data_IF_264466391644
#
_entry.id   IF_264466391644
#
_cell.length_a   1.000
_cell.length_b   1.000
_cell.length_c   1.000
_cell.angle_alpha   90.00
_cell.angle_beta   90.00
_cell.angle_gamma   90.00
#
_symmetry.space_group_name_H-M   'P 1'
#
loop_
_entity.id
_entity.type
_entity.pdbx_description
1 polymer ?
#
# COMPACT_ATOMS: atom_id res chain seq x y z
N UNK A 1 22.02 -18.61 10.69
CA UNK A 1 22.29 -18.06 9.85
C UNK A 1 21.22 -19.66 9.16
N UNK A 2 20.16 -19.41 7.95
CA UNK A 2 19.94 -20.48 7.15
C UNK A 2 21.48 -20.91 6.11
N UNK A 3 21.80 -22.29 6.58
CA UNK A 3 22.28 -23.02 6.56
C UNK A 3 22.78 -23.76 5.44
N UNK A 4 23.22 -23.71 4.38
CA UNK A 4 23.51 -24.25 3.16
C UNK A 4 22.76 -26.10 3.02
N UNK A 5 23.67 -26.36 4.25
CA UNK A 5 23.11 -27.94 4.53
C UNK A 5 21.41 -27.73 4.44
N UNK A 6 20.83 -27.12 5.19
CA UNK A 6 19.42 -27.08 5.25
C UNK A 6 18.97 -27.33 4.01
N UNK A 7 19.33 -26.41 3.27
CA UNK A 7 19.34 -26.27 1.70
C UNK A 7 19.27 -27.68 1.03
N UNK A 8 20.39 -28.11 1.02
CA UNK A 8 20.95 -29.58 0.52
C UNK A 8 19.35 -31.14 0.91
N UNK A 9 19.46 -30.58 2.23
CA UNK A 9 18.12 -31.44 2.62
C UNK A 9 16.53 -31.33 2.45
N UNK A 10 16.24 -30.09 2.46
CA UNK A 10 15.29 -29.23 1.68
C UNK A 10 15.14 -29.51 0.27
N UNK A 11 16.05 -29.79 -0.62
CA UNK A 11 15.97 -30.14 -2.16
C UNK A 11 14.95 -30.69 -3.15
N UNK A 12 14.49 -31.43 -2.59
CA UNK A 12 13.44 -32.70 -3.37
C UNK A 12 12.01 -31.98 -3.17
N UNK A 13 11.81 -31.10 -1.96
CA UNK A 13 10.73 -31.10 -1.69
C UNK A 13 10.34 -28.64 -2.00
N UNK A 14 11.39 -28.51 -2.03
CA UNK A 14 11.92 -26.98 -3.09
C UNK A 14 11.66 -27.43 -4.57
N UNK A 15 11.92 -28.91 -5.13
CA UNK A 15 11.65 -29.03 -6.58
C UNK A 15 9.96 -28.94 -7.11
N UNK A 16 9.80 -29.96 -5.72
CA UNK A 16 8.44 -30.32 -6.17
C UNK A 16 7.18 -29.33 -5.60
N UNK A 17 7.60 -28.08 -4.97
CA UNK A 17 6.72 -27.29 -5.12
C UNK A 17 5.49 -26.89 -5.86
N UNK A 18 3.99 -26.93 -5.62
CA UNK A 18 3.16 -26.37 -6.41
C UNK A 18 3.45 -24.99 -7.02
N UNK A 19 3.18 -25.00 -8.10
CA UNK A 19 3.58 -23.39 -8.98
C UNK A 19 3.14 -22.11 -8.39
N UNK A 20 1.98 -22.30 -7.66
CA UNK A 20 1.24 -21.50 -6.91
C UNK A 20 1.69 -20.67 -5.46
N UNK A 21 2.30 -21.69 -5.05
CA UNK A 21 3.16 -21.50 -3.71
C UNK A 21 4.38 -20.21 -3.62
N UNK A 22 3.85 -19.25 -3.62
CA UNK A 22 4.51 -18.04 -3.68
C UNK A 22 5.83 -18.19 -2.51
N UNK A 23 5.05 -18.52 -1.41
CA UNK A 23 6.11 -18.83 0.01
C UNK A 23 5.96 -20.01 0.70
N UNK A 24 7.48 -20.70 0.73
CA UNK A 24 7.18 -21.86 1.50
C UNK A 24 7.42 -21.96 2.88
N UNK A 25 8.59 -20.34 3.08
CA UNK A 25 8.57 -20.57 4.50
C UNK A 25 8.15 -19.34 5.69
N UNK A 26 6.84 -19.45 5.79
CA UNK A 26 5.54 -18.14 6.10
C UNK A 26 6.32 -17.25 7.27
N UNK A 27 7.54 -17.83 7.95
CA UNK A 27 8.02 -17.14 8.81
C UNK A 27 7.43 -17.92 9.81
N UNK A 28 8.03 -17.30 11.47
CA UNK A 28 6.93 -17.95 12.71
C UNK A 28 5.98 -17.23 11.95
N UNK A 29 4.55 -18.02 13.20
CA UNK A 29 3.30 -17.29 12.75
C UNK A 29 3.33 -16.26 14.21
N UNK A 30 2.55 -15.79 13.79
CA UNK A 30 2.39 -14.42 15.13
C UNK A 30 2.25 -14.67 16.56
N UNK A 31 2.96 -14.23 17.45
CA UNK A 31 2.98 -14.89 18.93
C UNK A 31 1.94 -14.19 19.50
N UNK A 32 0.92 -13.73 19.38
CA UNK A 32 -0.28 -13.05 20.15
C UNK A 32 -1.24 -12.87 18.48
N UNK A 33 -1.82 -14.02 17.85
CA UNK A 33 -2.51 -13.43 16.82
C UNK A 33 -3.99 -12.63 16.39
N UNK A 34 -4.71 -12.81 17.62
CA UNK A 34 -5.97 -11.69 17.90
C UNK A 34 -4.88 -10.40 18.28
N UNK A 35 -4.33 -9.91 18.92
CA UNK A 35 -3.87 -8.75 19.01
C UNK A 35 -2.97 -8.39 17.88
N UNK A 36 -2.04 -8.95 16.66
CA UNK A 36 -1.66 -8.41 15.67
C UNK A 36 -2.55 -8.82 14.88
N UNK A 37 -3.93 -9.23 14.52
CA UNK A 37 -4.32 -8.58 13.86
C UNK A 37 -5.47 -7.42 13.74
N UNK A 38 -5.61 -7.51 15.26
CA UNK A 38 -6.23 -6.27 15.96
C UNK A 38 -5.15 -4.48 15.11
N UNK A 39 -3.99 -4.86 15.22
CA UNK A 39 -3.25 -3.97 14.82
C UNK A 39 -3.02 -4.16 13.91
N UNK A 40 -3.15 -5.11 13.31
CA UNK A 40 -3.07 -4.63 11.85
C UNK A 40 -4.38 -4.48 10.76
N UNK A 41 -5.51 -4.36 11.76
CA UNK A 41 -6.31 -3.62 10.82
C UNK A 41 -6.59 -2.00 10.96
N UNK A 42 -6.73 -1.93 12.55
CA UNK A 42 -5.94 -0.86 12.87
C UNK A 42 -5.13 0.24 12.45
N UNK A 43 -4.12 -0.43 12.03
CA UNK A 43 -2.91 0.39 10.75
C UNK A 43 -3.77 0.29 9.36
N UNK A 44 -4.11 -0.38 8.82
CA UNK A 44 -4.90 -0.70 7.66
C UNK A 44 -6.25 0.44 7.78
N UNK A 45 -7.01 0.69 8.65
CA UNK A 45 -7.82 1.60 8.60
C UNK A 45 -7.22 2.77 8.84
N UNK A 46 -5.96 3.14 9.44
CA UNK A 46 -5.55 4.53 9.70
C UNK A 46 -4.63 4.57 8.16
N UNK A 47 -4.35 3.87 7.27
CA UNK A 47 -4.03 3.91 6.00
C UNK A 47 -4.87 4.04 5.36
N UNK A 48 -5.97 3.54 5.55
CA UNK A 48 -7.36 4.09 4.29
C UNK A 48 -7.84 5.24 4.32
N UNK A 49 -8.14 5.88 5.89
CA UNK A 49 -8.57 7.18 5.91
C UNK A 49 -6.94 8.32 5.46
N UNK A 50 -5.99 7.63 5.77
CA UNK A 50 -4.84 8.84 5.31
C UNK A 50 -4.10 8.36 3.98
N UNK A 51 -5.62 8.71 2.85
CA UNK A 51 -5.19 8.53 1.51
C UNK A 51 -5.42 10.23 0.88
N UNK A 52 -5.12 11.13 1.78
CA UNK A 52 -5.91 12.57 1.70
C UNK A 52 -5.20 13.34 0.56
N UNK A 53 -3.90 12.93 -0.61
CA UNK A 53 -3.79 13.19 -1.88
C UNK A 53 -4.62 12.30 -3.24
N UNK A 54 -5.05 11.51 -2.62
CA UNK A 54 -6.20 10.52 -3.64
C UNK A 54 -7.50 10.98 -3.63
N UNK A 55 -8.13 11.45 -2.20
CA UNK A 55 -9.56 11.88 -2.18
C UNK A 55 -9.30 13.21 -2.80
N UNK A 56 -8.07 14.38 -1.98
CA UNK A 56 -8.03 15.47 -3.43
C UNK A 56 -7.85 15.43 -4.96
N UNK A 57 -7.55 14.23 -5.46
CA UNK A 57 -7.87 13.70 -6.65
C UNK A 57 -8.99 13.29 -7.11
N UNK A 58 -9.81 12.38 -6.27
CA UNK A 58 -11.15 12.18 -6.78
C UNK A 58 -12.05 12.73 -6.82
N UNK A 59 -12.07 14.07 -5.67
CA UNK A 59 -12.73 15.03 -5.43
C UNK A 59 -12.67 16.13 -6.69
N UNK A 60 -10.92 16.07 -6.76
CA UNK A 60 -11.50 16.86 -8.79
C UNK A 60 -11.43 15.98 -9.70
N UNK A 61 -11.04 14.92 -9.92
CA UNK A 61 -12.11 14.08 -11.03
C UNK A 61 -13.39 14.39 -11.19
N UNK A 62 -14.32 14.08 -9.70
CA UNK A 62 -15.64 14.41 -9.76
C UNK A 62 -16.19 15.81 -10.46
N UNK A 63 -15.27 17.28 -10.11
CA UNK A 63 -15.80 18.62 -10.37
C UNK A 63 -15.89 18.05 -11.85
N UNK A 64 -17.07 18.44 -12.64
CA UNK A 64 -17.23 18.59 -14.08
C UNK A 64 -16.48 19.56 -15.18
N UNK A 65 -15.79 20.58 -14.42
CA UNK A 65 -14.85 21.12 -15.19
C UNK A 65 -13.29 20.47 -15.45
N UNK A 66 -13.10 19.43 -16.18
CA UNK A 66 -12.02 19.28 -16.82
C UNK A 66 -11.34 19.76 -18.06
N UNK A 67 -10.13 20.25 -18.46
CA UNK A 67 -9.60 20.06 -19.59
C UNK A 67 -9.49 19.05 -20.06
N UNK A 68 -10.06 18.54 -21.71
CA UNK A 68 -9.66 17.81 -22.50
C UNK A 68 -8.05 17.68 -23.03
N UNK A 69 -7.21 16.94 -23.61
CA UNK A 69 -6.32 16.95 -24.55
C UNK A 69 -6.85 16.93 -25.73
N UNK A 70 -5.82 17.48 -26.94
CA UNK A 70 -6.71 17.17 -28.41
C UNK A 70 -7.19 16.26 -29.18
N UNK A 71 -6.84 14.85 -28.20
CA UNK A 71 -6.94 13.42 -28.25
C UNK A 71 -8.21 13.10 -27.34
N UNK A 72 -8.81 14.20 -27.22
CA UNK A 72 -10.20 13.68 -25.86
C UNK A 72 -9.51 13.21 -24.74
N UNK A 73 -8.56 13.23 -23.82
CA UNK A 73 -8.26 12.78 -22.49
C UNK A 73 -8.18 13.44 -21.87
N UNK A 74 -8.43 13.17 -20.39
CA UNK A 74 -8.56 14.18 -19.44
C UNK A 74 -7.45 14.36 -19.17
N UNK A 75 -6.61 16.07 -19.09
CA UNK A 75 -5.40 16.75 -19.08
C UNK A 75 -4.99 15.74 -17.61
N UNK A 76 -4.33 15.60 -16.89
CA UNK A 76 -3.51 15.44 -15.88
C UNK A 76 -3.98 17.02 -15.02
N UNK A 77 -4.03 17.25 -13.43
CA UNK A 77 -3.94 18.32 -12.77
C UNK A 77 -2.75 18.75 -12.82
N UNK A 78 -2.49 20.57 -12.75
CA UNK A 78 -1.56 20.83 -12.92
C UNK A 78 -0.50 20.60 -11.52
N UNK A 79 0.69 20.87 -12.03
CA UNK A 79 1.84 20.40 -10.83
C UNK A 79 1.94 21.40 -9.82
N UNK A 80 1.49 22.49 -9.64
CA UNK A 80 0.98 23.40 -8.50
C UNK A 80 -0.14 23.09 -7.97
N UNK A 81 -1.56 22.28 -8.12
CA UNK A 81 -2.31 22.05 -7.66
C UNK A 81 -2.20 20.60 -6.97
N UNK A 82 -1.05 19.79 -7.46
CA UNK A 82 -0.99 18.32 -6.86
C UNK A 82 0.05 18.79 -5.45
N UNK A 83 1.03 19.87 -5.85
CA UNK A 83 1.65 19.96 -4.52
C UNK A 83 1.20 21.11 -3.66
N UNK A 84 -0.32 21.47 -3.76
CA UNK A 84 -0.86 22.07 -2.83
C UNK A 84 -1.38 20.94 -1.90
N UNK A 85 -2.33 20.03 -2.67
CA UNK A 85 -2.79 19.00 -2.54
C UNK A 85 -1.75 17.86 -0.95
N UNK A 86 -0.54 17.76 -1.90
CA UNK A 86 0.25 17.19 -0.78
C UNK A 86 0.36 18.72 0.86
N UNK A 87 0.77 20.00 0.18
CA UNK A 87 0.77 20.94 1.52
C UNK A 87 -0.33 20.18 2.56
N UNK A 88 -1.59 20.52 1.79
CA UNK A 88 -2.87 19.86 2.84
C UNK A 88 -2.65 18.94 3.65
N UNK A 89 -2.60 17.69 2.66
CA UNK A 89 -2.29 16.52 3.34
C UNK A 89 -1.62 16.51 4.30
N UNK A 90 -0.08 16.95 4.33
CA UNK A 90 0.32 16.68 5.47
C UNK A 90 -0.08 17.83 6.42
N UNK A 91 -0.67 18.94 6.41
CA UNK A 91 -1.05 19.87 7.49
C UNK A 91 -2.12 19.10 8.65
N UNK A 92 -2.81 17.88 7.47
CA UNK A 92 -4.48 17.64 8.14
C UNK A 92 -3.60 16.28 8.58
N UNK A 93 -2.47 16.17 8.72
CA UNK A 93 -1.86 14.67 9.70
C UNK A 93 -2.21 15.05 11.29
N UNK A 94 -3.09 14.35 12.06
CA UNK A 94 -2.86 14.57 13.33
C UNK A 94 -1.72 14.53 14.00
N UNK A 95 -1.26 15.69 14.07
CA UNK A 95 -0.11 15.59 15.21
C UNK A 95 -0.01 14.57 16.44
N UNK A 96 -1.40 14.11 17.06
CA UNK A 96 -0.74 12.99 17.91
C UNK A 96 -0.33 11.74 17.43
N UNK A 97 -0.19 11.93 16.33
CA UNK A 97 0.15 10.82 15.15
C UNK A 97 1.65 10.60 14.53
N UNK A 98 2.33 11.90 14.90
CA UNK A 98 3.73 12.03 14.65
C UNK A 98 4.29 11.80 14.96
#
# INVERSE_FOLDING_TARGET
PKQIRDWRSKKNKLMNVSPHIKRMNKGKRPKYPELENEVYKWVQELRHKQKPVRNYYNEWMADEVHTFTKKGRIKRPAYNLIAQWVLDAWNNIDPTLI
#
